data_IF_507030229406
#
_entry.id   IF_507030229406
#
_cell.length_a   1.000
_cell.length_b   1.000
_cell.length_c   1.000
_cell.angle_alpha   90.00
_cell.angle_beta   90.00
_cell.angle_gamma   90.00
#
_symmetry.space_group_name_H-M   'P 1'
#
loop_
_entity.id
_entity.type
_entity.pdbx_description
1 polymer ?
#
# COMPACT_ATOMS: atom_id res chain seq x y z
N UNK A 1 85.02 -15.57 12.79
CA UNK A 1 84.10 -15.81 12.11
C UNK A 1 82.58 -15.51 12.36
N UNK A 2 82.36 -14.37 11.75
CA UNK A 2 80.85 -14.33 12.84
C UNK A 2 79.75 -13.66 11.42
N UNK A 3 78.94 -14.95 11.53
CA UNK A 3 77.95 -15.00 10.30
C UNK A 3 76.72 -14.24 10.64
N UNK A 4 76.28 -13.15 9.67
CA UNK A 4 75.39 -11.82 9.73
C UNK A 4 73.83 -12.73 9.16
N UNK A 5 73.04 -12.57 9.66
CA UNK A 5 72.00 -13.43 9.30
C UNK A 5 70.97 -12.60 9.10
N UNK A 6 70.81 -12.25 7.63
CA UNK A 6 69.65 -10.97 6.88
C UNK A 6 68.06 -11.51 7.21
N UNK A 7 67.22 -10.51 7.86
CA UNK A 7 66.10 -11.48 7.99
C UNK A 7 65.42 -10.21 6.85
N UNK A 8 64.20 -10.55 5.92
CA UNK A 8 64.25 -10.13 4.69
C UNK A 8 62.15 -10.05 5.55
N UNK A 9 62.22 -8.87 6.11
CA UNK A 9 60.77 -9.28 6.50
C UNK A 9 59.68 -8.96 4.97
N UNK A 10 58.83 -9.55 4.20
CA UNK A 10 58.28 -9.26 3.10
C UNK A 10 56.71 -8.65 4.19
N UNK A 11 57.05 -7.37 3.77
CA UNK A 11 55.28 -6.70 3.98
C UNK A 11 54.14 -7.08 2.63
N UNK A 12 53.68 -7.92 3.22
CA UNK A 12 52.01 -7.76 2.62
C UNK A 12 51.02 -7.16 3.24
N UNK A 13 51.01 -5.83 1.98
CA UNK A 13 50.22 -4.63 2.23
C UNK A 13 48.42 -5.87 1.54
N UNK A 14 48.01 -5.39 2.44
CA UNK A 14 46.34 -6.02 2.12
C UNK A 14 45.81 -4.56 1.86
N UNK A 15 45.91 -4.56 0.61
CA UNK A 15 44.88 -3.68 -0.13
C UNK A 15 43.19 -4.27 -0.01
N UNK A 16 42.61 -3.26 1.33
CA UNK A 16 41.55 -3.07 0.96
C UNK A 16 40.99 -2.56 -0.20
N UNK A 17 40.20 -3.68 -0.89
CA UNK A 17 39.14 -2.87 -2.09
C UNK A 17 37.85 -2.14 -1.67
N UNK A 18 37.97 -0.93 -1.21
CA UNK A 18 36.65 -0.30 -1.12
C UNK A 18 35.89 -0.40 -2.40
N UNK A 19 34.86 -1.16 -2.20
CA UNK A 19 33.79 -1.14 -3.06
C UNK A 19 33.57 -0.09 -3.52
N UNK A 20 33.47 0.43 -4.82
CA UNK A 20 32.62 1.99 -5.19
C UNK A 20 31.36 1.38 -4.87
N UNK A 21 30.50 2.28 -4.28
CA UNK A 21 29.00 1.82 -3.99
C UNK A 21 28.19 1.99 -5.57
N UNK A 22 27.88 0.96 -5.90
CA UNK A 22 26.74 0.94 -7.40
C UNK A 22 25.66 1.48 -6.78
N UNK A 23 25.62 2.32 -7.91
CA UNK A 23 24.15 3.02 -7.56
C UNK A 23 23.42 2.60 -8.72
N UNK A 24 22.09 2.47 -8.55
CA UNK A 24 21.13 1.70 -9.21
C UNK A 24 19.78 2.73 -9.68
N UNK A 25 19.34 2.67 -10.79
CA UNK A 25 17.89 3.65 -10.76
C UNK A 25 17.32 2.81 -11.45
N UNK A 26 15.64 2.49 -10.48
CA UNK A 26 14.65 1.76 -11.11
C UNK A 26 13.60 2.67 -11.38
N UNK A 27 12.60 2.39 -12.49
CA UNK A 27 11.47 3.29 -12.93
C UNK A 27 10.21 1.98 -11.71
N UNK A 28 9.39 2.87 -11.22
CA UNK A 28 8.56 2.42 -10.23
C UNK A 28 7.14 2.98 -10.59
N UNK A 29 6.12 2.28 -11.04
CA UNK A 29 4.67 2.80 -11.31
C UNK A 29 3.72 2.35 -9.74
N UNK A 30 3.25 3.46 -9.11
CA UNK A 30 2.35 3.08 -7.97
C UNK A 30 1.53 3.51 -8.32
N UNK A 31 0.58 2.54 -7.78
CA UNK A 31 -1.07 2.87 -7.66
C UNK A 31 -1.31 2.75 -6.56
N UNK A 32 -2.43 3.58 -6.17
CA UNK A 32 -3.67 2.80 -5.10
C UNK A 32 -5.37 3.20 -5.30
N UNK A 33 -5.93 2.76 -4.78
CA UNK A 33 -7.48 2.53 -5.39
C UNK A 33 -8.11 1.84 -4.00
N UNK A 34 -9.09 2.91 -3.83
CA UNK A 34 -10.21 2.09 -2.82
C UNK A 34 -11.61 1.70 -3.73
N UNK A 35 -11.20 0.38 -4.06
CA UNK A 35 -12.31 -0.14 -4.93
C UNK A 35 -13.85 -0.47 -4.80
N UNK A 36 -14.07 -0.27 -3.51
CA UNK A 36 -15.61 -0.34 -2.73
C UNK A 36 -16.26 -1.44 -3.01
N UNK A 37 -15.89 -2.56 -2.36
CA UNK A 37 -15.71 -3.87 -2.60
C UNK A 37 -16.09 -4.00 -4.23
N UNK A 38 -15.83 -3.79 -5.13
CA UNK A 38 -16.25 -3.82 -6.54
C UNK A 38 -17.69 -3.47 -6.79
N UNK A 39 -18.39 -2.59 -6.07
CA UNK A 39 -19.19 -1.60 -5.89
C UNK A 39 -19.39 -0.57 -6.58
N UNK A 40 -20.05 0.27 -7.22
CA UNK A 40 -20.09 1.58 -7.72
C UNK A 40 -21.26 2.83 -6.65
N UNK A 41 -21.07 4.04 -6.89
CA UNK A 41 -21.40 4.84 -6.22
C UNK A 41 -23.46 4.41 -6.32
N UNK A 42 -24.27 4.07 -5.28
CA UNK A 42 -25.43 3.95 -5.68
C UNK A 42 -26.03 2.59 -6.22
N UNK A 43 -25.01 1.54 -5.82
CA UNK A 43 -25.19 0.67 -6.37
C UNK A 43 -25.45 -0.38 -5.06
N UNK A 44 -26.35 -1.71 -5.32
CA UNK A 44 -26.83 -2.03 -4.14
C UNK A 44 -25.50 -3.70 -4.10
N UNK A 45 -25.56 -3.66 -2.57
CA UNK A 45 -24.08 -3.76 -1.72
C UNK A 45 -24.60 -5.50 -1.69
N UNK A 46 -25.36 -5.91 -2.83
CA UNK A 46 -26.08 -7.58 -2.94
C UNK A 46 -25.61 -7.88 -4.19
N UNK A 47 -24.41 -9.06 -4.20
CA UNK A 47 -23.94 -9.10 -5.86
C UNK A 47 -24.47 -10.80 -5.48
N UNK A 48 -24.97 -11.07 -6.93
CA UNK A 48 -25.27 -12.76 -6.51
C UNK A 48 -23.96 -13.45 -6.61
N UNK A 49 -24.03 -14.83 -6.28
CA UNK A 49 -22.82 -15.88 -6.11
C UNK A 49 -22.40 -15.45 -7.03
N UNK A 50 -20.94 -15.36 -6.42
CA UNK A 50 -19.70 -15.56 -7.99
C UNK A 50 -20.13 -14.55 -8.76
N UNK A 51 -20.84 -13.31 -8.72
CA UNK A 51 -20.29 -12.29 -9.66
C UNK A 51 -19.58 -11.40 -8.66
N UNK A 52 -18.50 -10.74 -9.79
CA UNK A 52 -17.05 -10.10 -9.75
C UNK A 52 -17.51 -8.72 -9.75
N UNK A 53 -18.98 -7.76 -10.05
CA UNK A 53 -19.28 -6.67 -9.80
C UNK A 53 -18.85 -5.73 -10.88
N UNK A 54 -18.13 -4.74 -10.07
CA UNK A 54 -17.35 -3.54 -11.01
C UNK A 54 -15.89 -4.29 -11.30
N UNK A 55 -15.21 -4.95 -10.30
CA UNK A 55 -14.01 -5.88 -9.95
C UNK A 55 -13.19 -5.22 -11.89
N UNK A 56 -14.08 -6.27 -12.32
CA UNK A 56 -13.47 -6.09 -14.23
C UNK A 56 -12.82 -4.95 -14.58
N UNK A 57 -13.69 -3.79 -14.32
CA UNK A 57 -13.75 -2.31 -14.46
C UNK A 57 -12.88 -1.90 -13.85
N UNK A 58 -12.11 -2.47 -12.76
CA UNK A 58 -10.92 -2.17 -11.68
C UNK A 58 -9.83 -2.70 -12.15
N UNK A 59 -10.01 -3.84 -12.65
CA UNK A 59 -8.62 -4.21 -13.08
C UNK A 59 -7.88 -4.17 -14.54
N UNK A 60 -9.15 -3.56 -15.34
CA UNK A 60 -8.69 -3.16 -16.53
C UNK A 60 -7.95 -1.74 -16.28
N UNK A 61 -8.21 -0.94 -15.48
CA UNK A 61 -7.80 0.31 -14.98
C UNK A 61 -5.96 -0.03 -14.24
N UNK A 62 -6.09 -1.18 -13.48
CA UNK A 62 -4.55 -1.50 -12.89
C UNK A 62 -4.12 -2.18 -14.57
N UNK A 63 -4.62 -2.69 -15.02
CA UNK A 63 -3.71 -3.27 -16.39
C UNK A 63 -3.59 -2.67 -17.03
N UNK A 64 -3.70 -1.21 -17.67
CA UNK A 64 -3.57 -0.37 -18.36
C UNK A 64 -2.24 0.53 -17.83
N UNK A 65 -2.78 0.86 -16.57
CA UNK A 65 -1.32 1.39 -15.62
C UNK A 65 -0.48 0.96 -15.49
N UNK A 66 -0.41 -0.69 -15.21
CA UNK A 66 0.50 -1.64 -15.44
C UNK A 66 1.80 -1.57 -14.35
N UNK A 67 1.09 -1.19 -13.24
CA UNK A 67 1.49 -0.96 -11.91
C UNK A 67 2.77 -1.86 -11.11
N UNK A 68 3.43 -1.55 -10.61
CA UNK A 68 4.42 -1.94 -10.19
C UNK A 68 3.93 -2.95 -8.99
N UNK A 69 3.26 -2.05 -7.85
CA UNK A 69 2.00 -2.64 -7.16
C UNK A 69 1.03 -1.72 -6.68
N UNK A 70 0.23 -2.03 -6.67
CA UNK A 70 -1.31 -1.10 -5.82
C UNK A 70 -1.79 -1.80 -5.10
N UNK A 71 -1.83 -0.61 -3.92
CA UNK A 71 -2.33 -0.61 -2.48
C UNK A 71 -4.24 -0.47 -2.57
N UNK A 72 -4.67 -1.71 -2.35
CA UNK A 72 -6.31 -1.33 -2.25
C UNK A 72 -6.95 -1.26 -1.34
N UNK A 73 -7.62 -0.68 -1.26
CA UNK A 73 -8.74 -0.87 0.34
C UNK A 73 -10.48 -0.73 -0.28
N UNK A 74 -11.15 -1.19 0.57
CA UNK A 74 -12.39 -1.16 0.75
C UNK A 74 -12.39 -3.13 -0.40
N UNK A 75 -11.43 -4.01 -0.08
CA UNK A 75 -11.61 -5.30 -0.46
C UNK A 75 -12.39 -6.13 0.24
N UNK A 76 -13.09 -7.27 -0.47
CA UNK A 76 -13.78 -8.47 0.70
C UNK A 76 -13.13 -9.60 0.29
N UNK A 77 -12.98 -10.65 1.04
CA UNK A 77 -13.00 -11.89 0.83
C UNK A 77 -13.99 -13.17 1.22
N UNK A 78 -14.50 -13.53 0.41
CA UNK A 78 -15.88 -14.67 0.66
C UNK A 78 -16.62 -14.21 1.58
N UNK A 79 -16.95 -12.83 1.35
CA UNK A 79 -18.23 -11.96 1.83
C UNK A 79 -19.20 -12.20 1.02
N UNK A 80 -20.96 -12.38 1.45
CA UNK A 80 -21.85 -12.38 0.63
C UNK A 80 -22.44 -11.32 -0.10
N UNK A 81 -21.86 -10.18 0.35
CA UNK A 81 -22.55 -8.92 -0.12
C UNK A 81 -21.83 -8.86 -1.82
N UNK A 82 -20.77 -9.29 -1.65
CA UNK A 82 -19.55 -9.14 -2.52
C UNK A 82 -19.62 -10.26 -3.42
N UNK A 83 -20.60 -11.33 -3.43
CA UNK A 83 -20.98 -12.35 -4.38
C UNK A 83 -20.03 -13.85 -3.90
N UNK A 84 -19.69 -13.83 -2.69
CA UNK A 84 -18.51 -14.52 -1.84
C UNK A 84 -17.58 -15.37 -2.54
N UNK A 85 -16.77 -14.11 -3.18
CA UNK A 85 -15.37 -14.34 -4.04
C UNK A 85 -14.34 -14.00 -3.00
N UNK A 86 -12.80 -14.39 -3.70
CA UNK A 86 -12.06 -13.55 -2.92
C UNK A 86 -12.02 -12.91 -4.05
N UNK A 87 -11.79 -11.44 -3.67
CA UNK A 87 -11.85 -10.44 -4.52
C UNK A 87 -10.41 -10.09 -5.00
N UNK A 88 -9.53 -10.20 -3.73
CA UNK A 88 -7.78 -9.78 -4.04
C UNK A 88 -7.46 -11.16 -4.74
N UNK A 89 -7.65 -12.05 -5.41
CA UNK A 89 -7.24 -13.60 -6.14
C UNK A 89 -7.63 -13.13 -7.33
N UNK A 90 -8.96 -12.69 -7.02
CA UNK A 90 -9.85 -12.45 -8.72
C UNK A 90 -8.64 -11.21 -8.95
N UNK A 91 -8.85 -10.29 -8.61
CA UNK A 91 -7.94 -9.14 -9.44
C UNK A 91 -6.45 -9.31 -9.67
N UNK A 92 -5.65 -10.18 -8.46
CA UNK A 92 -4.51 -10.47 -8.96
C UNK A 92 -4.20 -11.21 -10.33
N UNK A 93 -5.33 -12.19 -10.17
CA UNK A 93 -5.72 -13.11 -11.79
C UNK A 93 -5.61 -12.07 -12.88
N UNK A 94 -6.90 -11.26 -13.22
CA UNK A 94 -6.78 -10.80 -14.02
C UNK A 94 -6.01 -9.78 -14.40
N UNK A 95 -4.68 -8.96 -13.80
CA UNK A 95 -3.89 -8.27 -13.68
C UNK A 95 -2.46 -9.02 -13.97
N UNK A 96 -2.22 -10.35 -13.99
CA UNK A 96 -0.98 -11.33 -13.82
C UNK A 96 0.02 -10.98 -12.59
N UNK A 97 -0.56 -10.48 -11.23
CA UNK A 97 -0.20 -10.37 -10.20
C UNK A 97 -0.07 -10.83 -9.12
N UNK A 98 0.61 -10.65 -8.10
CA UNK A 98 0.51 -10.88 -6.86
C UNK A 98 -0.18 -10.65 -6.18
N UNK A 99 -0.99 -11.17 -5.44
CA UNK A 99 -2.02 -10.53 -4.41
C UNK A 99 -1.76 -10.92 -2.93
N UNK A 100 -1.71 -10.08 -1.40
CA UNK A 100 -1.81 -9.93 -0.89
C UNK A 100 -3.13 -9.46 0.08
N UNK A 101 -3.90 -10.53 0.67
CA UNK A 101 -5.50 -9.42 1.08
C UNK A 101 -4.69 -9.84 3.28
N UNK A 102 -5.17 -8.12 3.72
CA UNK A 102 -5.16 -8.04 4.88
C UNK A 102 -6.62 -8.20 5.35
N UNK A 103 -6.93 -8.72 6.10
CA UNK A 103 -8.04 -8.69 6.47
C UNK A 103 -8.21 -7.53 7.88
N UNK A 104 -9.21 -6.85 8.24
CA UNK A 104 -9.01 -6.08 9.19
C UNK A 104 -10.60 -6.35 9.94
N UNK A 105 -11.55 -6.94 9.64
CA UNK A 105 -12.75 -6.96 10.00
C UNK A 105 -13.15 -8.38 9.32
N UNK A 106 -13.50 -9.07 10.15
CA UNK A 106 -14.29 -10.76 9.81
C UNK A 106 -15.77 -10.42 9.43
N UNK A 107 -16.15 -10.64 8.47
CA UNK A 107 -17.85 -10.00 7.68
C UNK A 107 -18.74 -11.46 7.50
N UNK A 108 -19.57 -11.21 8.40
CA UNK A 108 -20.53 -12.66 8.31
C UNK A 108 -21.90 -12.26 7.69
N UNK A 109 -22.57 -13.24 7.23
CA UNK A 109 -24.23 -12.66 6.38
C UNK A 109 -25.01 -11.75 7.74
N UNK A 110 -24.56 -10.62 7.73
CA UNK A 110 -25.86 -9.69 8.67
C UNK A 110 -25.02 -9.19 9.49
N UNK A 111 -23.60 -9.12 9.99
CA UNK A 111 -23.09 -8.83 10.84
C UNK A 111 -21.40 -8.27 10.78
N UNK A 112 -20.84 -7.27 11.44
CA UNK A 112 -19.34 -7.07 11.59
C UNK A 112 -19.24 -8.07 12.92
N UNK A 113 -18.13 -8.57 12.57
CA UNK A 113 -17.26 -9.30 13.58
C UNK A 113 -15.66 -8.73 14.10
N UNK A 114 -15.07 -8.19 15.42
CA UNK A 114 -13.83 -7.78 15.40
C UNK A 114 -13.36 -9.12 15.69
N UNK A 115 -12.41 -9.29 15.00
CA UNK A 115 -11.19 -10.34 14.85
C UNK A 115 -11.08 -11.23 16.01
N UNK A 116 -11.14 -10.47 17.25
CA UNK A 116 -11.18 -10.97 18.56
C UNK A 116 -12.27 -11.85 18.97
N UNK A 117 -13.48 -11.44 18.48
CA UNK A 117 -14.53 -12.36 18.81
C UNK A 117 -15.14 -13.30 17.53
N UNK A 118 -14.08 -13.37 17.32
CA UNK A 118 -14.67 -14.89 16.21
C UNK A 118 -13.72 -15.80 16.52
N UNK A 119 -14.95 -16.85 15.84
CA UNK A 119 -14.85 -18.09 16.19
C UNK A 119 -13.40 -19.05 15.51
N UNK A 120 -12.54 -20.04 15.84
CA UNK A 120 -11.76 -20.22 14.77
C UNK A 120 -12.81 -20.88 13.55
N UNK A 121 -13.67 -21.57 13.65
CA UNK A 121 -14.35 -21.58 12.52
C UNK A 121 -14.57 -20.61 11.52
N UNK A 122 -15.37 -19.10 12.30
CA UNK A 122 -15.09 -18.51 11.20
C UNK A 122 -13.97 -17.68 10.82
N UNK A 123 -12.82 -17.92 11.74
CA UNK A 123 -11.74 -17.59 10.88
C UNK A 123 -11.38 -18.94 9.81
N UNK A 124 -11.56 -19.46 9.99
CA UNK A 124 -11.27 -20.55 9.25
C UNK A 124 -11.97 -20.64 7.78
N UNK A 125 -13.09 -19.76 7.77
CA UNK A 125 -14.06 -19.83 6.33
C UNK A 125 -13.33 -18.50 5.76
N UNK A 126 -12.38 -17.89 6.46
CA UNK A 126 -11.85 -16.56 5.86
C UNK A 126 -12.87 -15.43 4.79
N UNK A 127 -14.06 -15.31 5.25
CA UNK A 127 -14.66 -14.22 5.40
C UNK A 127 -14.00 -12.86 6.11
N UNK A 128 -14.28 -11.85 5.45
CA UNK A 128 -13.19 -11.05 5.85
C UNK A 128 -13.06 -9.41 4.56
N UNK A 129 -13.08 -8.56 5.59
CA UNK A 129 -13.71 -7.00 4.49
C UNK A 129 -12.13 -6.49 5.02
N UNK A 130 -10.97 -6.09 4.14
CA UNK A 130 -9.66 -5.27 4.58
C UNK A 130 -9.60 -4.80 3.51
N UNK A 131 -7.93 -4.92 3.37
CA UNK A 131 -6.74 -3.91 2.17
C UNK A 131 -6.28 -5.10 1.74
N UNK A 132 -6.01 -4.84 0.46
CA UNK A 132 -4.86 -5.75 -0.39
C UNK A 132 -3.65 -4.81 -1.06
N UNK A 133 -2.61 -5.85 -1.83
CA UNK A 133 -1.71 -5.50 -2.07
C UNK A 133 -1.53 -6.07 -3.24
N UNK A 134 -1.42 -5.92 -4.69
CA UNK A 134 -1.18 -6.52 -5.74
C UNK A 134 0.24 -5.92 -6.02
N UNK A 135 0.90 -6.81 -6.44
CA UNK A 135 2.63 -6.59 -6.86
C UNK A 135 3.23 -7.57 -7.73
N UNK A 136 3.65 -7.21 -8.99
CA UNK A 136 4.47 -7.73 -9.62
C UNK A 136 5.87 -8.91 -9.31
N UNK A 137 6.18 -8.31 -8.05
CA UNK A 137 7.20 -9.06 -7.22
C UNK A 137 6.23 -9.83 -5.94
N UNK A 138 6.53 -10.99 -5.42
CA UNK A 138 6.80 -11.28 -3.95
C UNK A 138 6.96 -10.39 -3.05
N UNK A 139 6.57 -10.05 -1.71
CA UNK A 139 7.06 -9.41 -0.88
C UNK A 139 8.03 -10.18 0.20
N UNK A 140 8.90 -9.81 0.75
CA UNK A 140 10.04 -10.43 1.39
C UNK A 140 9.41 -10.55 2.77
N UNK A 141 8.79 -9.96 3.43
CA UNK A 141 7.74 -10.14 4.55
C UNK A 141 6.85 -9.28 4.39
N UNK A 142 5.77 -9.54 5.25
CA UNK A 142 4.40 -9.00 5.46
C UNK A 142 3.98 -9.20 7.05
N UNK A 143 3.71 -7.47 7.22
CA UNK A 143 2.98 -7.18 8.40
C UNK A 143 1.86 -6.24 9.01
N UNK A 144 1.33 -6.57 9.85
CA UNK A 144 -0.64 -6.00 9.84
C UNK A 144 -0.39 -5.13 10.95
N UNK A 145 -0.39 -3.81 11.38
CA UNK A 145 -0.39 -2.79 12.44
C UNK A 145 -2.09 -2.70 12.49
N UNK A 146 -3.25 -2.76 13.60
CA UNK A 146 -4.22 -2.34 14.22
C UNK A 146 -4.26 -1.11 14.30
N UNK A 147 -4.86 -0.33 14.09
CA UNK A 147 -5.86 1.10 14.10
C UNK A 147 -7.30 1.24 14.92
N UNK A 148 -7.45 1.71 15.73
CA UNK A 148 -8.83 2.61 16.08
C UNK A 148 -9.54 2.65 14.98
N UNK A 149 -11.08 2.46 15.08
CA UNK A 149 -11.64 2.77 13.77
C UNK A 149 -12.98 2.83 14.38
N UNK A 150 -14.12 3.93 13.56
CA UNK A 150 -15.22 4.43 14.36
C UNK A 150 -16.05 3.33 14.36
N UNK A 151 -16.55 2.90 13.22
CA UNK A 151 -17.31 1.64 12.87
C UNK A 151 -16.81 0.50 13.08
N UNK A 152 -15.49 -0.08 12.80
CA UNK A 152 -14.41 -1.07 12.53
C UNK A 152 -13.02 -0.98 12.93
N UNK A 153 -12.58 -1.38 13.12
CA UNK A 153 -10.99 -1.37 13.37
C UNK A 153 -10.73 -1.31 11.55
N UNK A 154 -9.49 0.00 11.92
CA UNK A 154 -8.43 0.02 10.58
C UNK A 154 -7.38 -0.63 10.56
N UNK A 155 -6.22 -0.72 9.67
CA UNK A 155 -4.74 -1.70 10.09
C UNK A 155 -4.29 -0.54 8.95
N UNK A 156 -2.87 -0.46 9.35
CA UNK A 156 -1.82 -0.49 8.46
C UNK A 156 -1.01 -1.38 7.88
N UNK A 157 -0.78 -1.60 6.59
CA UNK A 157 -0.46 -3.09 6.05
C UNK A 157 0.62 -2.82 5.36
N UNK A 158 1.77 -3.45 5.82
CA UNK A 158 3.22 -3.47 5.42
C UNK A 158 3.67 -4.62 4.64
N UNK A 159 4.28 -4.28 3.53
CA UNK A 159 4.78 -5.77 2.60
C UNK A 159 6.10 -4.76 2.01
N UNK A 160 7.23 -5.83 2.55
CA UNK A 160 8.50 -5.28 2.58
C UNK A 160 9.16 -6.14 1.23
N UNK A 161 9.92 -5.24 0.15
CA UNK A 161 10.64 -5.69 -1.01
C UNK A 161 11.75 -5.68 -0.74
N UNK A 162 12.73 -5.91 -1.45
CA UNK A 162 14.11 -5.42 -1.30
C UNK A 162 14.59 -4.41 -1.81
N UNK A 163 14.32 -3.53 -2.01
CA UNK A 163 14.58 -2.09 -2.53
C UNK A 163 13.51 -1.18 -1.69
N UNK A 164 12.38 -1.34 -0.97
CA UNK A 164 11.44 -0.34 -0.62
C UNK A 164 10.54 -0.98 0.31
N UNK A 165 9.79 -0.66 0.85
CA UNK A 165 8.43 -0.75 1.71
C UNK A 165 7.49 -0.44 1.34
N UNK A 166 6.42 -1.00 0.75
CA UNK A 166 4.85 -0.52 0.72
C UNK A 166 4.12 -0.72 1.64
N UNK A 167 3.37 0.58 2.54
CA UNK A 167 2.25 0.50 3.41
C UNK A 167 0.86 0.82 2.77
N UNK A 168 -0.05 -0.20 3.00
CA UNK A 168 -1.46 0.28 2.94
C UNK A 168 -2.50 0.52 3.64
N UNK A 169 -2.90 1.44 3.36
CA UNK A 169 -3.96 1.98 4.67
C UNK A 169 -5.47 2.35 4.18
N UNK A 170 -5.99 2.80 5.21
CA UNK A 170 -7.01 3.05 4.80
C UNK A 170 -7.76 3.90 6.07
N UNK A 171 -7.72 4.70 6.10
CA UNK A 171 -7.65 5.47 7.33
C UNK A 171 -9.35 6.00 8.47
N UNK A 172 -9.25 6.10 9.62
CA UNK A 172 -10.50 6.14 9.87
C UNK A 172 -11.06 7.48 9.58
N UNK A 173 -12.20 7.71 10.30
CA UNK A 173 -13.17 8.70 10.03
C UNK A 173 -12.96 9.62 10.65
N UNK A 174 -12.79 9.16 11.56
CA UNK A 174 -12.54 10.54 13.04
C UNK A 174 -11.40 10.70 13.17
N UNK A 175 -11.14 11.97 13.20
CA UNK A 175 -10.32 12.67 13.58
C UNK A 175 -9.23 12.28 14.15
N UNK A 176 -9.70 12.26 15.80
CA UNK A 176 -8.87 11.38 16.69
C UNK A 176 -8.37 10.18 16.48
N UNK A 177 -8.73 9.15 15.81
CA UNK A 177 -8.63 7.95 15.27
C UNK A 177 -7.24 8.12 14.23
N UNK A 178 -7.83 9.15 13.34
CA UNK A 178 -6.75 9.05 12.09
C UNK A 178 -5.51 9.55 12.36
N UNK A 179 -5.54 10.93 13.68
CA UNK A 179 -4.35 11.30 14.50
C UNK A 179 -3.80 9.95 15.22
N UNK A 180 -4.05 9.25 15.35
CA UNK A 180 -3.40 7.98 15.95
C UNK A 180 -2.73 6.78 14.93
N UNK A 181 -3.66 6.71 13.84
CA UNK A 181 -3.35 6.46 12.55
C UNK A 181 -2.00 7.02 12.14
N UNK A 182 -2.09 7.98 11.78
CA UNK A 182 -0.66 8.59 11.59
C UNK A 182 0.66 8.79 12.23
N UNK A 183 0.34 8.45 13.70
CA UNK A 183 1.66 8.57 14.48
C UNK A 183 2.05 7.13 14.16
N UNK A 184 0.94 6.28 14.33
CA UNK A 184 1.28 4.73 14.01
C UNK A 184 2.04 4.54 12.34
N UNK A 185 1.56 5.08 11.62
CA UNK A 185 2.52 4.92 10.30
C UNK A 185 3.96 5.65 10.66
N UNK A 186 3.72 6.40 11.17
CA UNK A 186 5.26 7.36 11.24
C UNK A 186 6.37 6.24 11.79
N UNK A 187 6.09 6.12 13.27
CA UNK A 187 6.37 5.29 14.31
C UNK A 187 7.05 4.17 13.77
N UNK A 188 5.85 3.10 12.52
CA UNK A 188 6.24 2.06 12.03
C UNK A 188 7.17 2.40 10.51
N UNK A 189 7.06 3.19 10.02
CA UNK A 189 8.00 3.67 8.72
C UNK A 189 9.27 3.69 9.30
N UNK A 190 9.51 4.26 10.60
CA UNK A 190 11.12 4.62 10.94
C UNK A 190 11.42 3.36 11.37
N UNK A 191 11.15 2.37 11.54
CA UNK A 191 12.19 0.91 11.68
C UNK A 191 12.65 0.48 10.54
N UNK A 192 12.11 0.94 9.20
CA UNK A 192 12.97 0.66 7.96
C UNK A 192 13.81 1.43 7.43
N UNK A 193 15.29 1.02 6.98
CA UNK A 193 16.29 1.76 6.26
C UNK A 193 16.03 1.99 4.89
N UNK A 194 15.37 1.51 3.98
CA UNK A 194 14.59 1.52 3.00
C UNK A 194 13.57 2.57 2.71
N UNK A 195 13.40 2.89 1.87
CA UNK A 195 12.28 4.22 1.31
C UNK A 195 11.19 3.34 1.55
N UNK A 196 9.96 3.94 2.78
CA UNK A 196 9.21 3.83 2.61
C UNK A 196 7.82 4.05 1.87
N UNK A 197 6.77 3.81 1.10
CA UNK A 197 5.95 4.19 0.64
C UNK A 197 4.41 4.12 1.62
N UNK A 198 4.11 4.86 1.26
CA UNK A 198 2.25 4.88 2.59
C UNK A 198 1.50 5.30 1.48
N UNK A 199 0.18 4.26 0.67
CA UNK A 199 -0.23 4.39 -0.05
C UNK A 199 -2.18 3.92 0.77
N UNK A 200 -3.25 4.66 0.27
CA UNK A 200 -4.40 4.66 0.59
C UNK A 200 -5.26 6.21 0.18
N UNK A 201 -6.35 4.76 0.81
CA UNK A 201 -7.23 6.58 1.45
C UNK A 201 -6.98 6.72 2.85
N UNK A 202 -6.81 8.06 2.88
CA UNK A 202 -6.56 8.81 4.15
C UNK A 202 -8.16 9.49 5.07
N UNK A 203 -9.32 9.28 4.21
CA UNK A 203 -10.48 10.47 4.42
C UNK A 203 -10.49 11.64 4.93
N UNK A 204 -8.79 12.30 4.30
CA UNK A 204 -9.02 13.91 4.93
C UNK A 204 -7.92 14.81 3.73
N UNK A 205 -8.09 15.80 3.90
CA UNK A 205 -7.46 16.54 2.63
C UNK A 205 -6.48 17.48 3.13
N UNK A 206 -5.36 17.39 2.42
CA UNK A 206 -3.93 18.36 3.08
C UNK A 206 -4.48 19.50 3.63
N UNK A 207 -4.32 19.92 5.24
CA UNK A 207 -4.31 21.05 6.07
C UNK A 207 -5.38 20.43 7.14
N UNK A 208 -5.88 19.28 7.20
CA UNK A 208 -6.32 18.15 8.37
C UNK A 208 -5.31 18.27 9.04
N UNK A 209 -5.56 18.01 10.14
CA UNK A 209 -4.34 17.57 11.31
C UNK A 209 -4.13 16.32 11.28
N UNK A 210 -4.58 15.15 10.56
CA UNK A 210 -4.23 13.75 10.46
C UNK A 210 -3.29 13.79 9.25
N UNK A 211 -3.44 14.89 8.21
CA UNK A 211 -2.51 15.23 7.07
C UNK A 211 -1.16 15.68 8.05
N UNK A 212 -1.77 16.48 8.15
CA UNK A 212 -0.48 17.67 8.72
C UNK A 212 0.73 16.48 9.84
N UNK A 213 0.16 16.03 10.37
CA UNK A 213 0.79 14.84 11.50
C UNK A 213 1.70 13.95 10.40
N UNK A 214 1.37 13.18 9.26
CA UNK A 214 1.66 12.78 8.59
C UNK A 214 3.51 13.41 7.98
N UNK A 215 2.71 14.83 7.37
CA UNK A 215 4.12 15.54 6.85
C UNK A 215 4.72 16.16 7.17
N UNK A 216 4.93 15.51 9.13
CA UNK A 216 6.10 15.79 9.83
C UNK A 216 7.20 14.97 9.33
N UNK A 217 6.90 13.60 9.20
CA UNK A 217 7.35 12.25 8.67
C UNK A 217 7.72 11.87 7.08
N UNK A 218 6.90 12.30 6.33
CA UNK A 218 6.51 12.09 4.76
C UNK A 218 5.82 12.77 3.79
N UNK A 219 6.55 12.74 2.83
CA UNK A 219 6.36 13.77 1.45
C UNK A 219 5.14 13.02 0.63
N UNK A 220 4.27 13.82 0.19
CA UNK A 220 2.74 13.65 -0.83
C UNK A 220 3.90 13.21 -2.18
N UNK A 221 3.73 12.13 -3.14
CA UNK A 221 4.04 12.23 -4.42
C UNK A 221 2.71 12.94 -4.94
N UNK A 222 1.81 12.51 -5.30
CA UNK A 222 0.54 12.71 -5.99
C UNK A 222 0.22 14.59 -6.04
N UNK A 223 -0.56 15.10 -7.21
CA UNK A 223 -0.70 16.13 -7.13
C UNK A 223 -2.20 16.15 -6.32
N UNK A 224 -2.02 17.09 -5.69
CA UNK A 224 -3.18 16.87 -4.43
C UNK A 224 -4.11 18.11 -4.62
N UNK A 225 -3.77 18.95 -5.76
CA UNK A 225 -4.99 19.71 -6.65
C UNK A 225 -5.93 19.11 -7.39
N UNK A 226 -5.59 17.79 -7.75
CA UNK A 226 -6.50 16.90 -8.58
C UNK A 226 -7.08 16.22 -7.70
N UNK A 227 -8.66 16.50 -7.57
CA UNK A 227 -9.47 15.77 -6.73
C UNK A 227 -9.69 14.09 -7.02
N UNK A 228 -10.18 13.14 -6.01
CA UNK A 228 -9.99 11.77 -6.09
C UNK A 228 -11.51 11.70 -5.53
N UNK A 229 -12.11 11.90 -5.24
CA UNK A 229 -13.53 11.62 -4.50
C UNK A 229 -14.81 12.78 -4.64
N UNK A 230 -15.75 12.54 -5.00
CA UNK A 230 -16.39 11.28 -5.49
C UNK A 230 -16.46 11.14 -7.07
N UNK A 231 -16.28 9.94 -8.25
CA UNK A 231 -16.42 10.16 -9.05
C UNK A 231 -17.99 10.86 -9.47
N UNK A 232 -18.11 10.93 -10.90
CA UNK A 232 -17.50 11.74 -11.86
C UNK A 232 -17.28 12.96 -11.62
N UNK A 233 -17.55 13.73 -10.54
CA UNK A 233 -17.22 14.91 -9.96
C UNK A 233 -16.36 15.64 -9.01
N UNK A 234 -15.26 14.80 -8.93
CA UNK A 234 -14.46 14.66 -7.53
C UNK A 234 -14.39 15.92 -7.06
N UNK A 235 -14.61 16.17 -5.62
CA UNK A 235 -14.43 17.53 -4.74
C UNK A 235 -13.54 17.67 -3.75
N UNK A 236 -13.00 16.19 -3.40
CA UNK A 236 -11.72 16.53 -2.13
C UNK A 236 -10.68 15.21 -3.28
N UNK A 237 -9.46 15.49 -2.04
CA UNK A 237 -8.53 14.91 -2.18
C UNK A 237 -8.19 14.12 -1.18
N UNK A 238 -8.08 12.68 -1.12
CA UNK A 238 -8.05 12.40 0.11
C UNK A 238 -7.49 10.88 -0.27
N UNK A 239 -7.18 10.40 -1.54
CA UNK A 239 -6.55 9.51 -1.96
C UNK A 239 -4.69 9.48 -1.86
N UNK A 240 -4.38 9.53 -1.26
CA UNK A 240 -2.44 10.00 -1.22
C UNK A 240 -1.50 8.35 -1.72
N UNK A 241 -0.51 8.80 -2.28
CA UNK A 241 1.01 8.05 -2.37
C UNK A 241 2.04 8.96 -1.59
N UNK A 242 2.44 8.01 -0.79
CA UNK A 242 3.57 9.46 0.17
C UNK A 242 4.88 8.87 0.35
N UNK A 243 6.13 8.96 0.22
CA UNK A 243 7.19 8.38 0.71
C UNK A 243 7.52 9.29 2.35
N UNK A 244 8.80 8.31 2.85
CA UNK A 244 9.17 8.86 4.02
C UNK A 244 10.35 9.85 3.65
N UNK A 245 10.32 10.96 4.49
CA UNK A 245 11.33 12.31 4.39
C UNK A 245 12.57 11.58 4.46
N UNK A 246 13.20 10.82 4.90
CA UNK A 246 14.94 10.33 4.92
C UNK A 246 14.79 9.58 3.56
N UNK A 247 14.04 9.34 2.58
CA UNK A 247 14.55 8.81 1.74
C UNK A 247 13.75 9.75 0.27
N UNK A 248 13.32 10.90 0.32
CA UNK A 248 12.77 11.59 -0.41
C UNK A 248 13.53 12.10 -1.38
N UNK A 249 14.43 11.77 -1.57
CA UNK A 249 16.22 12.12 -2.40
C UNK A 249 16.25 10.75 -3.41
N UNK A 250 15.95 9.95 -2.68
CA UNK A 250 15.62 8.95 -3.47
C UNK A 250 14.77 8.47 -4.70
N UNK A 251 13.69 9.52 -4.63
CA UNK A 251 12.38 9.06 -5.57
C UNK A 251 12.41 10.38 -6.36
N UNK A 252 12.30 10.66 -7.41
CA UNK A 252 12.18 11.59 -8.98
C UNK A 252 11.22 11.60 -9.37
N UNK A 253 9.74 11.70 -8.89
CA UNK A 253 8.75 11.71 -9.62
C UNK A 253 8.60 12.28 -10.73
N UNK A 254 8.04 11.50 -12.22
CA UNK A 254 8.07 11.63 -13.75
C UNK A 254 6.85 12.19 -14.03
N UNK A 255 5.73 11.07 -13.33
CA UNK A 255 4.38 11.59 -14.09
C UNK A 255 3.45 11.34 -12.95
N UNK A 256 2.28 12.13 -12.78
CA UNK A 256 0.98 11.59 -12.03
C UNK A 256 -0.50 11.64 -12.86
N UNK A 257 -1.21 10.96 -12.37
CA UNK A 257 -1.98 10.65 -13.09
C UNK A 257 -3.54 10.19 -12.42
N UNK A 258 -4.64 10.39 -12.24
CA UNK A 258 -5.54 9.81 -11.69
C UNK A 258 -6.74 9.32 -12.39
N UNK A 259 -7.53 8.33 -12.58
CA UNK A 259 -8.06 7.57 -13.43
C UNK A 259 -9.48 8.24 -12.91
N UNK A 260 -10.51 8.67 -13.51
CA UNK A 260 -11.56 9.35 -13.16
C UNK A 260 -12.59 8.48 -14.07
N UNK A 261 -13.39 7.41 -13.17
CA UNK A 261 -14.26 6.43 -13.97
C UNK A 261 -15.11 5.80 -12.45
N UNK A 262 -16.65 6.47 -12.81
CA UNK A 262 -17.77 6.36 -12.04
C UNK A 262 -17.89 5.00 -12.18
N UNK A 263 -17.87 4.00 -12.92
CA UNK A 263 -18.38 2.92 -13.62
C UNK A 263 -17.58 1.69 -12.50
N UNK A 264 -16.20 2.17 -12.24
CA UNK A 264 -15.45 1.10 -11.37
C UNK A 264 -15.52 1.46 -10.21
N UNK A 265 -15.51 2.37 -9.16
CA UNK A 265 -15.51 2.86 -8.20
C UNK A 265 -16.21 4.34 -7.89
N UNK A 266 -16.56 4.76 -6.17
CA UNK A 266 -17.06 5.78 -5.94
C UNK A 266 -15.52 6.48 -5.81
N UNK A 267 -14.27 5.67 -5.86
CA UNK A 267 -13.34 6.48 -5.72
C UNK A 267 -12.62 6.87 -7.24
N UNK A 268 -11.65 7.81 -7.25
CA UNK A 268 -10.70 7.70 -8.72
C UNK A 268 -9.51 6.84 -8.48
N UNK A 269 -8.58 6.27 -8.86
CA UNK A 269 -7.65 5.19 -9.15
C UNK A 269 -6.36 6.69 -8.75
N UNK A 270 -5.08 6.98 -8.36
CA UNK A 270 -4.13 7.48 -7.69
C UNK A 270 -2.82 7.06 -8.23
N UNK A 271 -1.96 7.48 -9.63
CA UNK A 271 -0.37 6.97 -9.88
C UNK A 271 0.11 7.99 -9.81
N UNK A 272 1.14 7.33 -9.34
CA UNK A 272 2.51 7.99 -9.60
C UNK A 272 3.52 7.03 -10.10
N UNK A 273 4.27 7.45 -10.95
CA UNK A 273 5.49 6.96 -11.83
C UNK A 273 6.65 7.65 -11.11
N UNK A 274 7.71 7.09 -10.62
CA UNK A 274 8.69 7.63 -10.48
C UNK A 274 10.21 6.87 -10.48
N UNK A 275 11.47 7.50 -10.52
CA UNK A 275 12.63 6.58 -10.68
C UNK A 275 13.42 6.51 -9.11
N UNK A 276 12.96 5.50 -8.88
CA UNK A 276 14.01 4.95 -7.31
C UNK A 276 15.29 5.11 -7.57
N UNK A 277 16.23 5.75 -7.05
CA UNK A 277 17.73 5.60 -6.61
C UNK A 277 18.54 4.48 -5.26
N UNK A 278 18.68 3.72 -5.40
CA UNK A 278 19.22 2.98 -4.29
C UNK A 278 20.57 2.36 -4.89
N UNK A 279 21.31 2.51 -3.20
CA UNK A 279 22.86 2.11 -3.19
C UNK A 279 23.08 1.02 -3.11
N UNK A 280 24.18 0.39 -3.25
CA UNK A 280 24.28 -1.05 -2.81
C UNK A 280 26.20 -0.99 -2.19
#
# INVERSE_FOLDING_TARGET
MGMKILCSGSLVACAMMMGVPTVSAKSLVMMTYNVQIGAVLNDPYNFPKGSLGHLPQVAKHICEAAPDWVAIQEIDRNVGRSGFVDQTQELAKMCGMKGVFFPKVLRFPKRFVAPNTATDEEFESGSAYGLALLSKEEPLSIRKVMVPGYYHPRCIAFAEFKDYVVACTHFPLKEDHAMIAARVALMNAADYHKPVFLAGDFNFEVGSAPIAKLQEGMTILNDTSVKTFPPPKPVKCIDFIMVDNPHTNCVAVTERRVINDADASDHCAVIVKAELTTTY
#
